data_IF_312316338164
#
_entry.id   IF_312316338164
#
_cell.length_a   1.000
_cell.length_b   1.000
_cell.length_c   1.000
_cell.angle_alpha   90.00
_cell.angle_beta   90.00
_cell.angle_gamma   90.00
#
_symmetry.space_group_name_H-M   'P 1'
#
loop_
_entity.id
_entity.type
_entity.pdbx_description
1 polymer ?
#
# COMPACT_ATOMS: atom_id res chain seq x y z
N UNK A 1 9.15 -7.06 -5.13
CA UNK A 1 9.68 -5.61 -4.08
C UNK A 1 8.69 -5.67 -3.17
N UNK A 2 7.57 -5.84 -3.16
CA UNK A 2 6.98 -5.75 -2.14
C UNK A 2 6.74 -7.28 -0.82
N UNK A 3 7.19 -8.40 -1.56
CA UNK A 3 7.23 -9.15 -0.48
C UNK A 3 8.71 -8.88 0.18
N UNK A 4 9.27 -8.75 -0.48
CA UNK A 4 10.75 -7.91 0.44
C UNK A 4 10.91 -7.02 1.72
N UNK A 5 9.97 -5.78 0.86
CA UNK A 5 9.36 -4.86 1.76
C UNK A 5 8.62 -5.42 3.15
N UNK A 6 7.35 -6.93 2.98
CA UNK A 6 7.22 -7.01 4.21
C UNK A 6 7.91 -7.75 4.84
N UNK A 7 8.98 -8.43 4.18
CA UNK A 7 10.16 -8.98 5.40
C UNK A 7 10.77 -8.25 5.90
N UNK A 8 11.13 -6.78 5.23
CA UNK A 8 11.81 -5.69 6.13
C UNK A 8 11.22 -5.43 7.23
N UNK A 9 9.94 -4.84 7.05
CA UNK A 9 8.63 -3.46 7.85
C UNK A 9 8.90 -4.68 9.21
N UNK A 10 8.20 -6.00 8.93
CA UNK A 10 8.05 -7.02 9.77
C UNK A 10 9.57 -7.16 10.79
N UNK A 11 10.97 -7.34 10.21
CA UNK A 11 11.93 -7.15 11.22
C UNK A 11 11.86 -6.39 12.25
N UNK A 12 11.65 -5.27 11.55
CA UNK A 12 11.78 -3.64 11.99
C UNK A 12 10.64 -3.49 12.87
N UNK A 13 9.36 -3.92 12.84
CA UNK A 13 8.66 -3.52 13.57
C UNK A 13 7.92 -4.46 14.31
N UNK A 14 7.70 -5.84 13.90
CA UNK A 14 7.91 -6.96 14.56
C UNK A 14 5.91 -6.91 14.51
N UNK A 15 5.39 -6.04 13.82
CA UNK A 15 4.07 -6.03 13.68
C UNK A 15 3.37 -6.87 12.15
N UNK A 16 2.51 -7.76 12.59
CA UNK A 16 1.75 -8.16 11.51
C UNK A 16 1.81 -7.61 10.10
N UNK A 17 1.76 -7.61 8.82
CA UNK A 17 1.64 -7.60 7.11
C UNK A 17 0.19 -7.84 6.99
N UNK A 18 -0.93 -6.96 6.41
CA UNK A 18 -2.29 -7.06 5.76
C UNK A 18 -1.88 -6.73 4.48
N UNK A 19 -2.40 -8.00 3.15
CA UNK A 19 -2.66 -7.18 2.06
C UNK A 19 -3.73 -7.08 1.68
N UNK A 20 -4.19 -5.69 1.29
CA UNK A 20 -5.59 -5.38 0.83
C UNK A 20 -5.50 -4.88 -0.41
N UNK A 21 -6.56 -5.25 -1.31
CA UNK A 21 -6.59 -4.92 -2.47
C UNK A 21 -8.31 -5.58 -2.85
N UNK A 22 -8.06 -5.45 -4.54
CA UNK A 22 -9.78 -5.88 -5.15
C UNK A 22 -9.44 -7.49 -5.65
N UNK A 23 -9.93 -7.90 -5.98
CA UNK A 23 -10.22 -9.33 -6.62
C UNK A 23 -9.21 -9.45 -7.54
N UNK A 24 -9.00 -8.56 -8.49
CA UNK A 24 -8.13 -8.20 -9.29
C UNK A 24 -7.10 -8.35 -8.98
N UNK A 25 -6.52 -8.48 -7.39
CA UNK A 25 -5.11 -8.16 -6.87
C UNK A 25 -4.88 -9.31 -5.95
N UNK A 26 -5.92 -10.42 -5.98
CA UNK A 26 -5.65 -11.98 -5.65
C UNK A 26 -4.82 -12.71 -5.37
N UNK A 27 -3.62 -12.47 -7.14
CA UNK A 27 -2.97 -13.57 -7.59
C UNK A 27 -1.71 -12.67 -6.71
N UNK A 28 -1.55 -11.57 -7.00
CA UNK A 28 -0.57 -10.61 -6.34
C UNK A 28 -0.05 -10.67 -4.96
N UNK A 29 -1.19 -10.60 -4.05
CA UNK A 29 -1.30 -10.78 -2.95
C UNK A 29 -0.54 -12.26 -2.51
N UNK A 30 -1.31 -13.13 -3.23
CA UNK A 30 -0.70 -14.46 -2.92
C UNK A 30 1.02 -14.85 -2.98
N UNK A 31 1.02 -14.34 -4.48
CA UNK A 31 2.70 -14.10 -4.33
C UNK A 31 3.48 -13.51 -3.58
N UNK A 32 3.16 -12.57 -2.96
CA UNK A 32 3.88 -11.73 -1.55
C UNK A 32 3.47 -12.39 -0.52
N UNK A 33 2.52 -12.79 -0.06
CA UNK A 33 2.47 -13.39 1.58
C UNK A 33 2.80 -15.18 1.13
N UNK A 34 3.39 -15.74 0.07
CA UNK A 34 3.85 -17.12 -0.20
C UNK A 34 5.01 -17.85 1.02
N UNK A 35 4.60 -18.67 2.02
CA UNK A 35 5.70 -18.91 3.46
C UNK A 35 5.73 -17.97 3.59
N UNK A 36 5.21 -16.89 4.05
CA UNK A 36 5.07 -15.94 4.98
C UNK A 36 4.25 -15.73 6.28
N UNK A 37 4.47 -16.52 7.42
CA UNK A 37 3.21 -16.97 8.16
C UNK A 37 2.32 -15.52 9.29
N UNK A 38 3.65 -14.04 9.19
CA UNK A 38 3.21 -13.41 9.66
C UNK A 38 2.39 -11.82 8.50
N UNK A 39 1.95 -12.80 6.98
CA UNK A 39 1.69 -12.21 6.19
C UNK A 39 0.04 -12.50 5.92
N UNK A 40 -0.87 -11.86 5.72
CA UNK A 40 -2.38 -11.77 5.87
C UNK A 40 -3.30 -11.17 4.44
N UNK A 41 -3.20 -12.44 3.30
CA UNK A 41 -3.78 -11.82 2.35
C UNK A 41 -5.31 -11.60 2.61
N UNK A 42 -6.27 -9.99 1.98
CA UNK A 42 -7.55 -9.95 2.35
C UNK A 42 -7.60 -9.37 1.05
N UNK A 43 -6.70 -9.80 0.08
CA UNK A 43 -7.71 -9.04 -1.69
C UNK A 43 -8.90 -10.07 -1.88
N UNK A 44 -10.09 -9.04 -2.30
CA UNK A 44 -11.29 -9.64 -2.42
C UNK A 44 -12.20 -9.91 -1.62
N UNK A 45 -11.79 -9.76 -0.11
CA UNK A 45 -11.94 -10.12 0.98
C UNK A 45 -13.42 -9.04 1.79
N UNK A 46 -12.56 -7.74 1.64
CA UNK A 46 -12.98 -6.87 2.39
C UNK A 46 -14.14 -6.11 1.53
N UNK A 47 -14.99 -5.87 2.15
CA UNK A 47 -16.47 -4.33 1.36
C UNK A 47 -15.14 -2.80 1.95
N UNK A 48 -16.06 -2.03 1.08
CA UNK A 48 -14.92 -1.06 1.30
C UNK A 48 -15.35 -0.03 3.03
N UNK A 49 -15.95 -0.55 3.53
CA UNK A 49 -15.72 -0.24 5.03
C UNK A 49 -15.39 -0.96 5.94
N UNK A 50 -15.15 -2.48 5.53
CA UNK A 50 -14.04 -3.01 6.23
C UNK A 50 -12.36 -2.94 5.78
N UNK A 51 -12.31 -2.69 4.57
CA UNK A 51 -10.97 -2.27 4.13
C UNK A 51 -10.62 -0.65 4.93
N UNK A 52 -11.89 0.39 4.83
CA UNK A 52 -11.50 1.52 5.40
C UNK A 52 -11.44 1.00 7.56
N UNK A 53 -11.63 0.59 7.57
CA UNK A 53 -11.54 0.34 8.91
C UNK A 53 -10.27 -0.29 9.81
N UNK A 54 -9.73 -0.98 8.70
CA UNK A 54 -8.50 -1.83 9.15
C UNK A 54 -7.86 -0.93 8.25
N UNK A 55 -7.80 -0.19 7.43
CA UNK A 55 -6.59 1.15 6.90
C UNK A 55 -6.45 1.77 8.44
N UNK A 56 -7.47 2.38 8.79
CA UNK A 56 -7.82 3.74 10.08
C UNK A 56 -6.98 3.12 11.39
N UNK A 57 -6.49 1.83 11.70
CA UNK A 57 -5.91 1.09 12.71
C UNK A 57 -4.31 0.62 12.44
N UNK A 58 -4.15 1.00 10.96
CA UNK A 58 -2.73 0.50 10.69
C UNK A 58 -1.41 1.42 11.34
N UNK A 59 -0.46 1.06 11.46
CA UNK A 59 0.31 1.58 11.89
C UNK A 59 1.27 2.95 11.07
N UNK A 60 1.13 2.00 9.91
CA UNK A 60 2.05 2.62 8.23
C UNK A 60 0.87 1.96 7.36
N UNK A 61 0.90 3.21 6.25
CA UNK A 61 0.49 2.66 4.81
C UNK A 61 1.33 2.30 4.01
N UNK A 62 1.46 1.33 2.89
CA UNK A 62 2.26 1.25 1.90
C UNK A 62 1.09 0.84 0.69
N UNK A 63 1.44 1.71 -0.58
CA UNK A 63 0.72 1.21 -1.82
C UNK A 63 1.11 1.76 -2.97
N UNK A 64 0.90 1.76 -4.15
CA UNK A 64 1.21 2.68 -5.62
C UNK A 64 0.02 3.56 -5.84
N UNK A 65 0.50 4.23 -6.81
CA UNK A 65 -0.73 5.25 -7.24
C UNK A 65 -2.01 4.90 -7.72
N UNK A 66 -2.65 4.20 -6.72
CA UNK A 66 -4.19 3.96 -6.92
C UNK A 66 -5.36 4.74 -6.35
N UNK A 67 -6.66 3.80 -6.65
CA UNK A 67 -7.19 4.38 -5.56
C UNK A 67 -7.54 4.14 -3.88
N UNK A 68 -6.58 3.20 -3.97
CA UNK A 68 -7.19 2.71 -2.41
C UNK A 68 -5.58 3.96 -1.91
N UNK A 69 -4.84 4.39 -2.57
CA UNK A 69 -3.97 5.42 -2.08
C UNK A 69 -4.69 6.68 -2.00
N UNK A 70 -5.89 7.23 -2.37
CA UNK A 70 -6.51 8.22 -2.22
C UNK A 70 -7.10 7.83 -0.70
N UNK A 71 -7.99 6.72 -0.62
CA UNK A 71 -8.55 6.19 0.56
C UNK A 71 -7.47 6.20 2.01
N UNK A 72 -6.48 5.71 1.43
CA UNK A 72 -5.39 6.11 2.78
C UNK A 72 -5.16 6.88 3.25
N UNK A 73 -5.44 8.28 2.27
CA UNK A 73 -4.66 9.88 2.80
C UNK A 73 -5.97 9.97 3.18
N UNK A 74 -7.20 9.49 2.80
CA UNK A 74 -8.31 10.45 3.49
C UNK A 74 -8.71 9.76 5.27
N UNK A 75 -7.40 8.87 5.64
CA UNK A 75 -7.28 8.19 6.97
C UNK A 75 -6.49 9.08 7.69
N UNK A 76 -5.80 9.81 7.15
CA UNK A 76 -4.71 11.22 7.57
C UNK A 76 -3.41 10.02 8.66
N UNK A 77 -3.41 8.88 8.27
CA UNK A 77 -2.18 7.68 8.72
C UNK A 77 -1.02 7.95 8.14
N UNK A 78 -0.06 7.76 8.73
CA UNK A 78 1.43 7.65 7.67
C UNK A 78 1.56 6.83 6.91
N UNK A 79 1.77 6.90 5.77
CA UNK A 79 1.47 6.66 4.86
C UNK A 79 2.73 6.69 3.06
N UNK A 80 3.05 5.74 2.90
CA UNK A 80 3.86 5.65 1.85
C UNK A 80 3.23 5.55 0.64
N UNK A 81 3.81 6.71 -0.59
CA UNK A 81 3.12 6.08 -2.28
C UNK A 81 4.66 6.13 -3.29
N UNK A 82 3.63 5.46 -3.71
CA UNK A 82 4.66 4.68 -4.77
C UNK A 82 4.46 5.54 -6.35
N UNK A 83 5.24 5.82 -6.48
CA UNK A 83 5.03 6.52 -7.95
C UNK A 83 6.13 6.05 -9.14
N UNK A 84 4.78 5.79 -10.18
CA UNK A 84 5.99 4.76 -11.48
C UNK A 84 6.00 6.11 -12.69
N UNK A 85 4.84 5.86 -13.87
CA UNK A 85 4.90 6.21 -14.77
C UNK A 85 3.92 7.43 -14.87
N UNK A 86 3.04 7.54 -13.44
CA UNK A 86 2.39 8.39 -13.24
C UNK A 86 2.93 9.81 -12.61
N UNK A 87 2.58 10.71 -12.64
CA UNK A 87 3.02 11.88 -11.50
C UNK A 87 2.64 12.30 -10.33
N UNK A 88 3.01 12.80 -9.42
CA UNK A 88 2.53 12.68 -8.15
C UNK A 88 2.27 14.33 -8.17
N UNK A 89 2.79 14.97 -9.42
CA UNK A 89 1.72 16.82 -9.33
C UNK A 89 1.00 16.67 -9.41
N UNK A 90 -0.44 15.77 -9.60
CA UNK A 90 -1.37 15.30 -10.68
C UNK A 90 -2.39 14.64 -9.36
N UNK A 91 -1.83 13.74 -8.45
CA UNK A 91 -2.35 12.68 -7.85
C UNK A 91 -2.03 12.85 -6.34
N UNK A 92 -0.85 13.31 -5.88
CA UNK A 92 -0.67 12.81 -4.77
C UNK A 92 -1.68 12.63 -3.40
N UNK A 93 -0.50 11.89 -2.93
CA UNK A 93 -1.77 12.00 -1.48
C UNK A 93 -1.93 13.28 -0.84
N UNK A 94 -3.67 13.36 -0.42
CA UNK A 94 -3.27 14.52 0.22
C UNK A 94 -3.76 14.09 1.73
N UNK A 95 -2.32 13.91 2.13
CA UNK A 95 -2.47 13.88 3.84
C UNK A 95 -0.55 14.42 4.04
N UNK A 96 -0.88 14.65 5.14
CA UNK A 96 0.53 15.97 5.80
C UNK A 96 1.71 14.50 6.12
N UNK A 97 1.23 13.34 6.91
CA UNK A 97 1.95 11.73 6.87
C UNK A 97 2.42 11.58 6.08
N UNK A 98 1.88 11.13 4.55
CA UNK A 98 2.08 11.18 3.40
C UNK A 98 3.81 11.20 2.67
N UNK A 99 4.48 10.13 2.78
CA UNK A 99 5.78 10.07 1.65
C UNK A 99 6.09 10.02 0.77
N UNK A 100 6.02 10.75 -0.33
CA UNK A 100 5.94 10.48 -2.12
C UNK A 100 7.15 9.73 -2.49
N UNK A 101 7.67 8.22 -2.47
CA UNK A 101 8.52 8.26 -3.30
C UNK A 101 8.71 7.78 -5.05
N UNK A 102 9.11 8.55 -6.06
CA UNK A 102 9.63 8.52 -7.36
C UNK A 102 11.01 8.45 -7.74
N UNK A 103 11.42 7.67 -8.38
CA UNK A 103 12.58 8.11 -9.31
C UNK A 103 12.20 9.07 -10.06
N UNK A 104 11.55 9.65 -10.34
CA UNK A 104 11.52 11.14 -11.15
C UNK A 104 12.18 10.79 -12.81
N UNK A 105 11.70 9.94 -13.36
CA UNK A 105 12.58 8.83 -14.60
C UNK A 105 11.85 10.14 -15.56
N UNK A 106 12.80 10.78 -16.58
CA UNK A 106 13.00 11.58 -17.52
C UNK A 106 11.30 10.92 -18.49
N UNK A 107 11.14 9.89 -18.80
CA UNK A 107 9.98 9.68 -19.32
C UNK A 107 8.50 9.61 -18.83
N UNK A 108 8.57 9.94 -17.38
CA UNK A 108 7.46 10.12 -16.21
C UNK A 108 7.03 11.81 -16.04
N UNK A 109 5.76 11.38 -16.69
CA UNK A 109 4.63 10.77 -17.04
C UNK A 109 4.72 9.96 -18.70
N UNK A 110 4.35 9.01 -18.75
CA UNK A 110 4.88 8.32 -20.17
C UNK A 110 3.49 7.66 -20.31
#
# INVERSE_FOLDING_TARGET
HFRTLATLLHNVFGDPILILGTEADVKSGAEISLGLDFVQNYCGQTSLSELLAILAKAKLLVGNDSGSMHLMSALQRPQIAIFGSTSPDWTAPINPNATVLSRNLSCSPC
#
